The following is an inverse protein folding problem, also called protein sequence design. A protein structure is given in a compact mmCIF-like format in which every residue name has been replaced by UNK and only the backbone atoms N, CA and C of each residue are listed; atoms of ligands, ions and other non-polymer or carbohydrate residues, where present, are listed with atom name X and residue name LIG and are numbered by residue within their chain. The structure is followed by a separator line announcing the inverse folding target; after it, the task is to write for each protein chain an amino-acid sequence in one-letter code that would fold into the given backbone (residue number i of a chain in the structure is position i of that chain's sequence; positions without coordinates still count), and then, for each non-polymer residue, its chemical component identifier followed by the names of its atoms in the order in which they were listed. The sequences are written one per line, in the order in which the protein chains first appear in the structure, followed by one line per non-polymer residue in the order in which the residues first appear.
data_IF_147881411796
#
_entry.id   IF_147881411796
#
_cell.length_a   1.000
_cell.length_b   1.000
_cell.length_c   1.000
_cell.angle_alpha   90.00
_cell.angle_beta   90.00
_cell.angle_gamma   90.00
#
_symmetry.space_group_name_H-M   'P 1'
#
loop_
_entity.id
_entity.type
_entity.pdbx_description
1 polymer ?
#
# COMPACT_ATOMS: atom_id res chain seq x y z
N UNK A 1 31.19 -30.17 4.82
CA UNK A 1 29.75 -30.16 4.87
C UNK A 1 28.89 -30.59 3.65
N UNK A 2 28.31 -32.17 4.05
CA UNK A 2 27.50 -32.60 3.23
C UNK A 2 26.25 -31.64 3.14
N UNK A 3 26.07 -31.64 1.44
CA UNK A 3 24.99 -30.38 0.83
C UNK A 3 23.42 -31.02 1.63
N UNK A 4 22.93 -32.22 2.27
CA UNK A 4 22.29 -32.72 2.57
C UNK A 4 21.75 -32.75 4.14
N UNK A 5 22.86 -32.14 5.02
CA UNK A 5 22.36 -31.42 6.11
C UNK A 5 22.50 -29.89 6.38
N UNK A 6 21.57 -29.93 7.53
CA UNK A 6 21.64 -28.18 8.49
C UNK A 6 22.72 -28.25 9.18
N UNK A 7 23.16 -26.48 8.05
CA UNK A 7 24.51 -26.00 8.86
C UNK A 7 24.30 -24.99 10.29
N UNK A 8 23.13 -25.11 10.56
CA UNK A 8 23.70 -24.31 12.11
C UNK A 8 23.25 -25.77 13.28
N UNK A 9 24.29 -24.66 13.77
CA UNK A 9 25.16 -25.74 15.06
C UNK A 9 23.73 -26.32 15.75
N UNK A 10 24.35 -27.61 16.09
CA UNK A 10 23.16 -28.30 17.34
C UNK A 10 21.72 -28.75 16.23
N UNK A 11 21.20 -28.37 15.06
CA UNK A 11 20.52 -29.20 14.40
C UNK A 11 21.13 -30.30 13.19
N UNK A 12 20.04 -31.43 14.16
CA UNK A 12 20.06 -32.93 13.22
C UNK A 12 19.31 -33.03 12.01
N UNK A 13 19.08 -32.17 11.40
CA UNK A 13 18.26 -32.01 10.30
C UNK A 13 18.66 -32.22 8.83
N UNK A 14 18.61 -33.78 8.41
CA UNK A 14 19.11 -33.85 7.00
C UNK A 14 17.60 -33.96 5.97
N UNK A 15 18.07 -33.78 5.09
CA UNK A 15 17.23 -34.08 3.05
C UNK A 15 16.49 -35.02 3.32
N UNK A 16 16.46 -36.05 4.07
CA UNK A 16 15.78 -37.13 4.19
C UNK A 16 14.70 -37.33 4.66
N UNK A 17 14.61 -36.59 6.10
CA UNK A 17 13.50 -35.88 6.79
C UNK A 17 11.90 -34.93 6.57
N UNK A 18 12.66 -34.63 5.01
CA UNK A 18 11.06 -34.58 4.35
C UNK A 18 11.38 -32.43 4.04
N UNK A 19 12.51 -32.40 5.53
CA UNK A 19 12.62 -30.85 5.74
C UNK A 19 13.30 -30.19 4.55
N UNK A 20 12.45 -29.08 4.16
CA UNK A 20 13.24 -28.08 2.88
C UNK A 20 14.33 -27.23 3.49
N UNK A 21 15.31 -27.79 2.75
CA UNK A 21 17.07 -26.97 2.94
C UNK A 21 16.83 -25.71 2.02
N UNK A 22 17.42 -24.80 2.48
CA UNK A 22 17.25 -23.24 1.91
C UNK A 22 18.95 -22.89 1.82
N UNK A 23 18.95 -22.25 0.40
CA UNK A 23 20.52 -21.79 0.17
C UNK A 23 20.55 -20.71 0.76
N UNK A 24 22.14 -20.21 0.80
CA UNK A 24 22.13 -19.01 1.58
C UNK A 24 22.06 -17.85 0.45
N UNK A 25 21.58 -16.61 1.10
CA UNK A 25 21.84 -15.79 -0.42
C UNK A 25 22.77 -15.40 -0.96
N UNK A 26 23.03 -14.78 -2.10
CA UNK A 26 24.32 -14.95 -3.23
C UNK A 26 24.74 -13.67 -2.75
N UNK A 27 26.20 -13.99 -2.44
CA UNK A 27 26.75 -13.12 -1.54
C UNK A 27 27.38 -11.70 -2.88
N UNK A 28 26.99 -11.80 -4.10
CA UNK A 28 27.87 -10.80 -4.95
C UNK A 28 26.06 -10.09 -4.78
N UNK A 29 25.14 -10.16 -4.94
CA UNK A 29 23.45 -9.22 -5.10
C UNK A 29 23.15 -9.40 -4.14
N UNK A 30 23.57 -9.60 -2.54
CA UNK A 30 22.65 -9.53 -1.22
C UNK A 30 23.81 -9.84 -0.27
N UNK A 31 25.00 -9.45 -0.39
CA UNK A 31 25.97 -9.43 0.72
C UNK A 31 25.25 -9.22 1.96
N UNK A 32 24.51 -8.01 2.06
CA UNK A 32 24.27 -7.90 3.33
C UNK A 32 23.85 -9.00 4.02
N UNK A 33 22.43 -9.51 3.90
CA UNK A 33 21.43 -10.62 4.03
C UNK A 33 22.63 -12.02 3.80
N UNK A 34 23.43 -12.05 3.06
CA UNK A 34 24.48 -13.17 3.55
C UNK A 34 25.03 -13.00 4.77
N UNK A 35 26.06 -12.04 4.82
CA UNK A 35 27.00 -11.88 5.89
C UNK A 35 25.94 -12.04 7.31
N UNK A 36 24.67 -10.97 7.11
CA UNK A 36 23.89 -11.51 8.42
C UNK A 36 23.53 -13.12 8.78
N UNK A 37 23.24 -14.08 7.77
CA UNK A 37 23.14 -15.63 7.61
C UNK A 37 24.40 -16.07 8.84
N UNK A 38 25.27 -15.72 8.20
CA UNK A 38 26.76 -16.01 8.44
C UNK A 38 26.86 -15.87 10.08
N UNK A 39 26.93 -14.53 9.96
CA UNK A 39 26.62 -14.02 11.48
C UNK A 39 26.02 -14.19 12.72
N UNK A 40 24.56 -14.66 12.55
CA UNK A 40 23.66 -15.40 12.89
C UNK A 40 23.88 -16.97 13.70
N UNK A 41 24.82 -17.62 12.60
CA UNK A 41 24.76 -19.03 12.92
C UNK A 41 25.62 -19.62 13.82
N UNK A 42 27.06 -18.47 13.15
CA UNK A 42 28.33 -18.75 14.17
C UNK A 42 28.86 -19.99 14.32
N UNK A 43 29.73 -19.87 14.76
CA UNK A 43 30.69 -20.79 14.46
C UNK A 43 31.75 -21.42 13.23
N UNK A 44 31.65 -22.47 12.76
CA UNK A 44 33.03 -22.91 11.63
C UNK A 44 32.75 -22.15 10.50
N UNK A 45 31.36 -22.03 10.46
CA UNK A 45 31.13 -21.47 8.94
C UNK A 45 31.63 -20.16 8.83
N UNK A 46 32.12 -19.06 9.83
CA UNK A 46 32.71 -17.40 9.94
C UNK A 46 33.85 -17.27 9.33
N UNK A 47 34.43 -18.91 9.58
CA UNK A 47 36.02 -19.05 8.59
C UNK A 47 36.19 -19.50 7.64
N UNK A 48 35.34 -19.71 6.73
CA UNK A 48 34.97 -20.19 5.09
C UNK A 48 34.94 -18.89 4.35
N UNK A 49 34.89 -18.99 3.01
CA UNK A 49 34.90 -18.35 2.16
C UNK A 49 33.71 -18.27 1.84
N UNK A 50 32.94 -16.81 1.21
CA UNK A 50 31.35 -16.91 0.46
C UNK A 50 31.29 -17.41 -0.61
N UNK A 51 31.95 -17.87 -1.25
CA UNK A 51 31.56 -18.75 -2.54
C UNK A 51 31.43 -20.80 -1.85
N UNK A 52 32.07 -20.78 -1.12
CA UNK A 52 32.40 -22.12 -0.44
C UNK A 52 31.41 -22.14 0.60
N UNK A 53 30.72 -21.06 1.59
CA UNK A 53 29.63 -21.09 1.91
C UNK A 53 28.11 -21.19 1.20
N UNK A 54 28.10 -20.86 0.20
CA UNK A 54 26.97 -21.18 -1.23
C UNK A 54 26.99 -22.02 -1.27
N UNK A 55 28.04 -22.85 -1.63
CA UNK A 55 28.11 -23.90 -2.41
C UNK A 55 27.36 -25.35 -1.72
N UNK A 56 28.09 -25.32 -0.43
CA UNK A 56 28.53 -26.46 0.65
C UNK A 56 27.09 -26.58 1.28
N UNK A 57 26.98 -25.32 1.63
CA UNK A 57 26.07 -25.07 3.36
C UNK A 57 24.88 -24.35 3.07
N UNK A 58 23.81 -25.54 3.86
CA UNK A 58 22.15 -25.12 3.65
C UNK A 58 21.59 -24.85 5.06
N UNK A 59 20.45 -24.30 5.02
CA UNK A 59 19.53 -23.98 6.79
C UNK A 59 17.99 -24.67 6.29
N UNK A 60 17.44 -25.41 7.23
CA UNK A 60 16.50 -26.12 7.29
C UNK A 60 15.72 -25.21 7.48
N UNK A 61 14.65 -24.98 7.24
CA UNK A 61 12.92 -24.14 7.35
C UNK A 61 12.38 -23.94 8.94
N UNK A 62 13.02 -25.00 9.50
CA UNK A 62 12.48 -24.81 11.02
C UNK A 62 13.47 -23.47 11.60
N UNK A 63 14.72 -23.16 10.97
CA UNK A 63 15.12 -22.00 11.91
C UNK A 63 14.36 -20.56 11.09
N UNK A 64 13.06 -20.55 10.81
CA UNK A 64 12.65 -19.46 10.18
C UNK A 64 11.57 -19.20 10.19
N UNK A 65 11.27 -18.09 11.21
CA UNK A 65 10.02 -17.45 11.50
C UNK A 65 8.93 -17.74 10.46
N UNK A 66 7.58 -17.71 10.80
CA UNK A 66 6.25 -18.47 9.18
C UNK A 66 6.14 -17.60 8.69
N UNK A 67 6.20 -16.21 9.05
CA UNK A 67 5.88 -14.83 8.21
C UNK A 67 7.05 -14.68 7.28
N UNK A 68 8.19 -15.53 6.77
CA UNK A 68 9.24 -15.74 6.28
C UNK A 68 9.17 -16.19 4.96
N UNK A 69 8.31 -17.33 5.25
CA UNK A 69 8.30 -18.50 4.70
C UNK A 69 6.73 -18.49 3.18
N UNK A 70 7.32 -18.59 2.29
CA UNK A 70 6.28 -18.34 0.98
C UNK A 70 5.78 -19.63 0.48
N UNK A 71 4.78 -19.81 -0.21
CA UNK A 71 4.11 -21.02 -0.77
C UNK A 71 5.33 -21.66 -1.65
N UNK A 72 5.61 -22.92 -2.10
CA UNK A 72 6.42 -23.57 -2.76
C UNK A 72 7.70 -23.69 -2.29
N UNK A 73 7.80 -23.96 -0.84
CA UNK A 73 9.37 -23.73 -0.21
C UNK A 73 10.08 -22.50 -0.18
N UNK A 74 9.55 -21.46 -0.34
CA UNK A 74 10.38 -19.92 -0.68
C UNK A 74 10.32 -19.82 0.67
N UNK A 75 11.75 -18.86 0.64
CA UNK A 75 11.55 -17.79 1.56
C UNK A 75 11.92 -15.89 1.18
N UNK A 76 11.07 -15.39 1.91
CA UNK A 76 11.19 -14.06 1.44
C UNK A 76 12.49 -13.36 1.53
N UNK A 77 12.28 -11.97 0.70
CA UNK A 77 13.60 -11.42 0.92
C UNK A 77 14.29 -10.95 2.08
N UNK A 78 13.40 -11.01 2.92
CA UNK A 78 14.11 -10.55 4.39
C UNK A 78 14.32 -11.59 5.63
N UNK A 79 14.29 -12.84 4.76
CA UNK A 79 14.32 -13.45 5.74
C UNK A 79 15.52 -13.86 6.59
N UNK A 80 15.72 -14.25 7.35
CA UNK A 80 17.11 -14.54 8.12
C UNK A 80 16.40 -15.65 9.64
N UNK A 81 17.33 -16.23 9.27
CA UNK A 81 16.61 -17.41 10.57
C UNK A 81 17.44 -16.34 12.11
N UNK A 82 16.33 -16.94 12.58
CA UNK A 82 15.80 -16.43 14.07
C UNK A 82 15.22 -17.22 15.11
N UNK A 83 15.19 -18.70 14.62
CA UNK A 83 14.53 -19.78 15.81
C UNK A 83 15.42 -20.84 15.64
N UNK A 84 15.72 -21.56 17.03
CA UNK A 84 16.16 -22.20 17.23
C UNK A 84 17.86 -22.37 16.86
N UNK A 85 18.35 -20.84 17.16
CA UNK A 85 20.04 -20.76 17.13
C UNK A 85 20.69 -21.09 18.49
N UNK A 86 22.05 -21.40 18.42
CA UNK A 86 22.44 -21.81 19.29
C UNK A 86 22.62 -20.27 20.52
N UNK A 87 22.41 -20.29 21.32
CA UNK A 87 22.60 -19.17 22.55
C UNK A 87 23.79 -18.72 22.52
N UNK A 88 24.36 -17.60 22.59
CA UNK A 88 25.94 -17.15 23.00
C UNK A 88 25.12 -15.20 23.11
N UNK A 89 25.04 -15.19 24.05
CA UNK A 89 24.84 -14.03 24.93
C UNK A 89 24.81 -12.72 24.79
N UNK A 90 24.37 -11.86 24.86
CA UNK A 90 23.92 -10.44 25.15
C UNK A 90 25.33 -9.43 24.66
N UNK A 91 24.92 -8.71 23.82
CA UNK A 91 25.28 -7.14 23.99
C UNK A 91 25.53 -6.37 22.38
N UNK A 92 24.36 -5.41 22.32
CA UNK A 92 24.02 -4.47 21.14
C UNK A 92 24.99 -3.42 21.26
N UNK A 93 25.51 -2.72 20.23
CA UNK A 93 24.74 -1.17 20.23
C UNK A 93 24.17 -0.66 18.31
N UNK A 94 23.65 0.30 18.83
CA UNK A 94 23.10 0.89 17.97
C UNK A 94 23.63 1.54 16.48
N UNK A 95 22.58 2.32 16.03
CA UNK A 95 23.41 2.62 14.11
C UNK A 95 23.01 4.02 14.18
N UNK A 96 24.09 4.33 13.30
CA UNK A 96 24.26 5.91 12.98
C UNK A 96 23.83 6.05 11.44
N UNK A 97 22.85 6.93 11.68
CA UNK A 97 22.88 8.01 10.63
C UNK A 97 23.16 8.08 9.21
N UNK A 98 22.17 8.96 8.62
CA UNK A 98 22.16 8.92 6.89
C UNK A 98 22.88 10.55 6.93
N UNK A 99 23.84 10.55 5.28
CA UNK A 99 24.10 11.31 4.85
C UNK A 99 23.99 12.01 3.55
N UNK A 100 24.03 12.95 3.20
CA UNK A 100 23.28 13.79 1.79
C UNK A 100 23.98 13.45 0.80
N UNK A 101 23.45 13.64 -0.71
CA UNK A 101 24.29 14.13 -1.69
C UNK A 101 24.03 13.55 -3.21
N UNK A 102 23.94 13.79 -4.37
CA UNK A 102 23.61 14.92 -5.03
C UNK A 102 22.44 15.09 -6.08
N UNK A 103 21.69 16.09 -6.50
CA UNK A 103 21.02 15.96 -7.66
C UNK A 103 21.53 16.18 -8.82
N UNK A 104 21.54 16.00 -9.77
CA UNK A 104 21.91 16.33 -10.89
C UNK A 104 20.63 16.09 -12.38
N UNK A 105 20.17 17.17 -12.58
CA UNK A 105 19.45 17.25 -13.86
C UNK A 105 20.36 17.64 -15.15
N UNK A 106 19.81 17.14 -16.32
CA UNK A 106 19.57 17.45 -17.57
C UNK A 106 18.84 17.48 -18.18
N UNK A 107 18.13 18.38 -19.09
CA UNK A 107 16.71 17.89 -20.17
C UNK A 107 17.77 17.52 -21.52
N UNK A 108 16.09 17.74 -22.20
CA UNK A 108 15.94 16.96 -23.66
C UNK A 108 16.77 18.34 -24.48
N UNK A 109 17.18 17.71 -25.58
CA UNK A 109 16.78 17.41 -27.23
C UNK A 109 18.14 17.26 -28.04
N UNK A 110 17.58 16.25 -29.45
CA UNK A 110 17.54 16.70 -30.57
C UNK A 110 17.46 14.93 -30.85
N UNK A 111 17.60 14.73 -32.10
CA UNK A 111 17.75 12.93 -32.51
C UNK A 111 18.95 12.83 -33.52
N UNK A 112 19.17 12.02 -33.06
CA UNK A 112 20.43 11.19 -33.76
C UNK A 112 19.87 9.89 -34.50
N UNK A 113 20.28 10.27 -35.84
CA UNK A 113 20.63 9.63 -37.33
C UNK A 113 21.11 8.22 -37.19
N UNK A 114 20.34 7.36 -37.87
CA UNK A 114 20.65 5.92 -38.22
C UNK A 114 22.54 6.47 -38.84
N UNK A 115 23.54 5.76 -37.89
CA UNK A 115 24.85 5.56 -38.71
C UNK A 115 24.70 4.10 -38.60
N UNK A 116 24.95 3.76 -39.92
CA UNK A 116 25.10 1.81 -40.38
C UNK A 116 26.28 1.43 -39.56
N UNK A 117 25.82 0.52 -39.18
CA UNK A 117 26.76 -0.22 -38.01
C UNK A 117 28.14 -1.05 -38.69
N UNK A 118 28.90 -0.59 -38.93
CA UNK A 118 29.94 -1.80 -39.77
C UNK A 118 30.22 -2.75 -38.65
N UNK A 119 30.41 -3.96 -39.74
CA UNK A 119 30.76 -5.54 -38.73
C UNK A 119 31.84 -5.62 -38.63
N UNK A 120 32.31 -5.31 -36.80
CA UNK A 120 33.80 -5.67 -36.30
C UNK A 120 33.75 -7.05 -36.19
N UNK A 121 34.46 -7.83 -37.45
CA UNK A 121 35.02 -8.70 -36.93
C UNK A 121 35.80 -8.92 -35.25
N UNK A 122 35.29 -9.84 -34.45
CA UNK A 122 35.65 -9.68 -33.07
C UNK A 122 37.63 -10.21 -32.87
N UNK A 123 38.26 -9.67 -32.50
CA UNK A 123 39.70 -10.41 -31.98
C UNK A 123 39.49 -10.83 -31.10
N UNK A 124 40.16 -12.23 -31.03
CA UNK A 124 40.35 -13.49 -30.41
C UNK A 124 41.09 -13.00 -29.29
N UNK A 125 40.61 -12.48 -28.24
CA UNK A 125 40.86 -12.37 -26.96
C UNK A 125 39.88 -11.89 -25.88
N UNK A 126 38.83 -11.87 -25.30
CA UNK A 126 38.07 -11.33 -24.60
C UNK A 126 37.84 -12.44 -23.28
N UNK A 127 38.14 -12.04 -22.21
CA UNK A 127 38.19 -12.73 -21.21
C UNK A 127 37.11 -13.51 -20.51
N UNK A 128 36.34 -14.63 -20.69
CA UNK A 128 35.42 -15.81 -20.65
C UNK A 128 34.26 -15.24 -19.55
N UNK A 129 34.75 -14.48 -19.09
CA UNK A 129 34.10 -13.29 -17.56
C UNK A 129 33.02 -12.55 -17.99
N UNK A 130 33.70 -12.10 -19.40
CA UNK A 130 32.52 -10.41 -19.88
C UNK A 130 31.75 -11.43 -21.27
N UNK A 131 32.16 -12.42 -21.41
CA UNK A 131 31.29 -13.02 -22.60
C UNK A 131 30.17 -13.58 -21.83
N UNK A 132 30.21 -13.88 -20.89
CA UNK A 132 28.98 -14.71 -20.26
C UNK A 132 27.72 -13.77 -19.30
N UNK A 133 28.63 -12.03 -18.84
CA UNK A 133 27.91 -11.26 -18.54
C UNK A 133 26.87 -10.40 -20.08
N UNK A 134 27.63 -10.29 -21.17
CA UNK A 134 27.16 -9.70 -21.71
C UNK A 134 25.80 -10.78 -22.43
N UNK A 135 26.31 -12.17 -22.79
CA UNK A 135 25.04 -13.19 -22.93
C UNK A 135 23.85 -13.12 -22.23
N UNK A 136 24.28 -13.48 -20.86
CA UNK A 136 23.12 -13.02 -20.11
C UNK A 136 22.46 -11.28 -19.82
N UNK A 137 23.08 -10.32 -20.74
CA UNK A 137 22.56 -8.94 -20.55
C UNK A 137 21.46 -9.17 -21.89
N UNK A 138 22.03 -9.49 -22.72
CA UNK A 138 21.51 -9.81 -24.05
C UNK A 138 19.53 -10.86 -23.81
N UNK A 139 20.20 -11.71 -22.76
CA UNK A 139 19.57 -13.02 -22.84
C UNK A 139 18.15 -12.02 -22.16
N UNK A 140 18.49 -11.12 -21.19
CA UNK A 140 17.98 -10.49 -20.38
C UNK A 140 16.73 -9.08 -21.29
N UNK A 141 17.90 -8.45 -21.79
CA UNK A 141 16.75 -7.51 -22.72
C UNK A 141 15.77 -8.03 -23.92
N UNK A 142 16.27 -9.60 -24.25
CA UNK A 142 15.09 -10.65 -25.45
C UNK A 142 13.95 -10.68 -24.76
N UNK A 143 14.38 -11.24 -22.98
CA UNK A 143 12.88 -11.50 -22.82
C UNK A 143 11.98 -10.15 -21.95
N UNK A 144 12.51 -9.21 -22.02
CA UNK A 144 11.80 -8.06 -21.66
C UNK A 144 11.70 -7.70 -22.96
N UNK A 145 11.83 -7.86 -24.38
CA UNK A 145 11.16 -7.50 -25.74
C UNK A 145 10.40 -8.45 -25.68
N UNK A 146 10.38 -9.37 -25.11
CA UNK A 146 9.02 -10.82 -25.02
C UNK A 146 7.82 -10.01 -24.49
N UNK A 147 8.20 -10.30 -23.29
CA UNK A 147 7.68 -9.16 -22.54
C UNK A 147 6.39 -7.92 -22.69
N UNK A 148 7.34 -6.97 -23.13
CA UNK A 148 6.97 -6.20 -23.88
C UNK A 148 5.79 -5.81 -25.39
N UNK A 149 6.12 -7.04 -25.80
CA UNK A 149 5.33 -7.18 -27.65
C UNK A 149 4.14 -7.68 -27.15
N UNK A 150 4.40 -9.04 -26.00
CA UNK A 150 3.27 -9.57 -25.70
C UNK A 150 2.00 -8.81 -25.12
N UNK A 151 2.98 -7.58 -23.86
CA UNK A 151 1.96 -6.50 -23.43
C UNK A 151 1.25 -5.75 -24.88
N UNK A 152 1.68 -5.19 -25.23
CA UNK A 152 1.50 -4.42 -26.81
C UNK A 152 0.29 -5.44 -27.48
N UNK A 153 0.30 -6.85 -27.73
CA UNK A 153 -0.33 -7.74 -28.17
C UNK A 153 -1.75 -7.70 -27.59
N UNK A 154 -1.75 -7.75 -26.05
CA UNK A 154 -2.55 -7.86 -25.40
C UNK A 154 -3.63 -6.59 -25.09
N UNK A 155 -2.89 -5.51 -25.13
CA UNK A 155 -3.64 -4.52 -25.19
C UNK A 155 -4.26 -4.27 -26.62
N UNK A 156 -3.33 -4.39 -27.61
CA UNK A 156 -4.19 -4.33 -28.72
C UNK A 156 -5.72 -5.13 -28.85
N UNK A 157 -5.50 -6.26 -28.47
CA UNK A 157 -6.55 -7.17 -28.51
C UNK A 157 -7.71 -6.94 -27.33
N UNK A 158 -7.76 -6.03 -26.18
CA UNK A 158 -8.15 -4.94 -25.23
C UNK A 158 -9.22 -4.58 -26.23
N UNK A 159 -8.00 -3.73 -27.48
CA UNK A 159 -8.53 -2.13 -27.48
C UNK A 159 -9.60 -2.68 -28.95
N UNK A 160 -9.34 -3.86 -29.75
CA UNK A 160 -9.98 -4.04 -30.39
C UNK A 160 -11.74 -4.46 -30.67
N UNK A 161 -11.71 -5.63 -28.84
CA UNK A 161 -13.03 -5.72 -28.45
C UNK A 161 -13.68 -4.62 -27.79
N UNK A 162 -12.86 -3.93 -26.94
CA UNK A 162 -13.81 -2.39 -26.62
C UNK A 162 -14.25 -1.64 -27.91
N UNK A 163 -13.56 -1.20 -28.67
CA UNK A 163 -13.81 -0.86 -29.70
C UNK A 163 -15.39 -1.81 -30.88
N UNK A 164 -15.42 -2.90 -30.22
CA UNK A 164 -16.50 -3.93 -31.09
C UNK A 164 -17.63 -3.25 -30.15
N UNK A 165 -17.41 -3.50 -28.94
CA UNK A 165 -18.35 -2.91 -28.17
C UNK A 165 -19.25 -1.59 -27.99
N UNK A 166 -18.49 -0.59 -28.66
CA UNK A 166 -18.81 0.63 -28.27
C UNK A 166 -19.54 0.58 -29.81
N UNK A 167 -19.51 0.02 -30.71
CA UNK A 167 -20.19 0.21 -32.07
C UNK A 167 -21.77 -0.68 -32.01
N UNK A 168 -21.93 -1.42 -30.43
CA UNK A 168 -23.45 -1.27 -30.04
C UNK A 168 -23.96 -0.36 -28.96
N UNK A 169 -25.12 0.38 -29.78
CA UNK A 169 -25.56 1.48 -28.46
C UNK A 169 -26.68 0.61 -27.97
N UNK A 170 -26.67 -0.84 -27.91
CA UNK A 170 -28.09 -1.52 -27.00
C UNK A 170 -27.64 -1.07 -25.61
N UNK A 171 -26.43 -0.93 -24.81
CA UNK A 171 -26.22 -0.34 -23.27
C UNK A 171 -26.81 1.52 -23.62
N UNK A 172 -26.79 2.46 -24.50
CA UNK A 172 -26.87 3.12 -24.59
C UNK A 172 -28.74 3.40 -24.84
N UNK A 173 -29.44 2.74 -25.33
CA UNK A 173 -30.96 2.49 -25.55
C UNK A 173 -31.37 1.95 -24.09
N UNK A 174 -30.70 0.97 -23.77
CA UNK A 174 -31.50 0.10 -22.52
C UNK A 174 -31.25 0.98 -21.06
N UNK A 175 -30.54 1.86 -20.97
CA UNK A 175 -29.72 2.70 -19.59
C UNK A 175 -30.48 4.15 -20.20
N UNK A 176 -31.17 4.98 -21.01
CA UNK A 176 -31.54 6.01 -21.54
C UNK A 176 -32.25 6.79 -20.80
N UNK A 177 -33.20 6.11 -20.16
CA UNK A 177 -34.40 6.33 -19.13
C UNK A 177 -33.90 5.99 -17.27
N UNK A 178 -32.74 5.39 -17.65
CA UNK A 178 -32.30 5.76 -15.88
C UNK A 178 -31.32 6.82 -15.05
N UNK A 179 -31.65 6.75 -13.84
CA UNK A 179 -30.68 7.82 -13.44
C UNK A 179 -29.22 7.71 -13.66
N UNK A 180 -28.63 8.51 -13.47
CA UNK A 180 -27.40 8.62 -13.33
C UNK A 180 -26.40 7.46 -12.29
N UNK A 181 -27.08 7.30 -11.10
CA UNK A 181 -26.74 6.20 -10.13
C UNK A 181 -27.14 5.03 -10.55
N UNK A 182 -28.22 4.83 -10.83
CA UNK A 182 -28.88 3.46 -11.72
C UNK A 182 -28.05 2.93 -13.07
N UNK A 183 -27.71 4.02 -14.16
CA UNK A 183 -27.03 3.76 -14.86
C UNK A 183 -25.62 3.28 -14.47
N UNK A 184 -25.14 4.03 -13.53
CA UNK A 184 -23.59 3.82 -12.91
C UNK A 184 -23.90 1.98 -12.18
N UNK A 185 -24.69 2.11 -11.44
CA UNK A 185 -25.03 0.56 -10.63
C UNK A 185 -25.21 -0.50 -11.60
N UNK A 186 -26.14 -0.26 -12.37
CA UNK A 186 -25.53 -1.33 -13.89
C UNK A 186 -24.72 -1.38 -14.60
N UNK A 187 -24.26 -0.68 -14.84
CA UNK A 187 -22.84 -0.51 -15.77
C UNK A 187 -22.21 -1.46 -14.96
N UNK A 188 -21.54 -0.94 -13.38
CA UNK A 188 -20.94 -2.48 -12.51
C UNK A 188 -21.10 -3.38 -12.73
N UNK A 189 -22.70 -3.33 -12.63
CA UNK A 189 -23.01 -5.09 -13.21
C UNK A 189 -22.38 -5.39 -13.69
N UNK A 190 -22.84 -5.22 -15.11
CA UNK A 190 -22.39 -5.62 -16.53
C UNK A 190 -20.95 -5.95 -16.52
N UNK A 191 -20.28 -4.41 -16.15
CA UNK A 191 -18.66 -4.65 -16.18
C UNK A 191 -18.28 -6.13 -15.95
N UNK A 192 -19.00 -6.58 -14.45
CA UNK A 192 -18.18 -7.22 -13.61
C UNK A 192 -18.51 -8.48 -13.42
N UNK A 193 -19.52 -8.91 -14.18
CA UNK A 193 -19.93 -10.06 -14.51
C UNK A 193 -18.98 -11.24 -14.99
N UNK A 194 -19.02 -12.16 -14.50
CA UNK A 194 -17.96 -13.00 -15.09
C UNK A 194 -16.60 -13.01 -14.67
N UNK A 195 -16.60 -11.71 -14.09
CA UNK A 195 -15.13 -11.38 -13.47
C UNK A 195 -14.92 -12.02 -11.49
N UNK A 196 -14.02 -12.89 -11.29
CA UNK A 196 -13.58 -13.35 -10.13
C UNK A 196 -13.89 -11.69 -9.09
N UNK A 197 -14.31 -12.17 -8.08
CA UNK A 197 -14.21 -11.01 -7.15
C UNK A 197 -13.31 -9.77 -6.66
N UNK A 198 -12.05 -10.68 -6.79
CA UNK A 198 -10.65 -9.94 -6.56
C UNK A 198 -10.35 -9.05 -8.16
N UNK A 199 -10.47 -9.59 -9.25
CA UNK A 199 -10.48 -9.08 -10.48
C UNK A 199 -11.95 -7.59 -10.95
N UNK A 200 -12.61 -7.58 -10.27
CA UNK A 200 -13.53 -6.44 -10.01
C UNK A 200 -12.75 -5.30 -9.96
N UNK A 201 -12.73 -4.05 -10.65
CA UNK A 201 -12.13 -2.26 -10.79
C UNK A 201 -13.32 -1.62 -10.58
N UNK A 202 -12.99 -0.96 -9.51
CA UNK A 202 -14.41 0.36 -9.31
C UNK A 202 -13.70 1.53 -9.68
N UNK A 203 -14.24 2.62 -10.67
CA UNK A 203 -14.12 3.65 -10.82
C UNK A 203 -14.33 4.57 -9.00
N UNK A 204 -13.26 5.65 -9.21
CA UNK A 204 -14.15 6.99 -7.98
C UNK A 204 -15.21 7.02 -7.69
N UNK A 205 -16.35 7.52 -8.75
CA UNK A 205 -17.54 7.68 -8.37
C UNK A 205 -18.94 6.90 -8.26
N UNK A 206 -17.93 5.15 -8.62
CA UNK A 206 -18.83 3.98 -8.31
C UNK A 206 -18.27 3.66 -6.98
N UNK A 207 -17.64 3.97 -6.44
CA UNK A 207 -17.23 3.63 -4.77
C UNK A 207 -17.81 4.42 -4.31
N UNK A 208 -17.76 5.70 -4.40
CA UNK A 208 -18.67 7.10 -4.05
C UNK A 208 -20.21 6.71 -4.22
N UNK A 209 -21.03 6.72 -4.83
CA UNK A 209 -21.87 5.69 -4.99
C UNK A 209 -22.25 4.35 -4.22
N UNK A 210 -21.47 3.83 -4.32
CA UNK A 210 -21.63 2.37 -3.23
C UNK A 210 -21.33 2.75 -1.66
N UNK A 211 -20.42 3.82 -1.58
CA UNK A 211 -20.55 4.80 0.25
C UNK A 211 -22.09 5.19 0.07
N UNK A 212 -22.61 6.10 -0.64
CA UNK A 212 -24.25 6.42 -0.04
C UNK A 212 -24.87 5.46 -0.10
N UNK A 213 -24.76 4.11 -0.47
CA UNK A 213 -25.64 2.96 -0.31
C UNK A 213 -25.29 2.39 1.29
N UNK A 214 -23.68 2.12 1.66
CA UNK A 214 -23.42 1.66 2.62
C UNK A 214 -23.17 2.62 4.39
N UNK A 215 -23.33 3.77 3.85
CA UNK A 215 -23.34 4.80 5.37
C UNK A 215 -24.88 4.37 6.05
N UNK A 216 -26.05 4.85 5.32
CA UNK A 216 -27.09 4.36 5.92
C UNK A 216 -27.49 3.14 6.24
N UNK A 217 -26.88 1.96 5.76
CA UNK A 217 -27.12 0.75 6.13
C UNK A 217 -26.20 -0.11 5.80
N UNK A 218 -25.06 -0.69 6.85
CA UNK A 218 -24.23 -1.21 6.27
C UNK A 218 -24.65 -2.53 6.09
N UNK A 219 -25.92 -3.17 7.01
CA UNK A 219 -26.85 -4.13 6.75
C UNK A 219 -27.20 -5.17 5.90
N UNK A 220 -27.57 -3.84 5.06
CA UNK A 220 -28.31 -4.03 3.89
C UNK A 220 -27.16 -4.04 2.90
N UNK A 221 -26.18 -3.04 2.40
CA UNK A 221 -25.15 -3.13 1.83
C UNK A 221 -24.25 -4.64 1.87
N UNK A 222 -24.17 -5.55 3.17
CA UNK A 222 -23.56 -6.61 3.03
C UNK A 222 -24.51 -7.68 2.22
N UNK A 223 -26.12 -7.34 2.33
CA UNK A 223 -26.66 -8.11 1.73
C UNK A 223 -26.65 -8.03 0.09
N UNK A 224 -26.69 -6.95 -0.33
CA UNK A 224 -26.56 -6.43 -1.26
C UNK A 224 -25.32 -7.06 -2.32
N UNK A 225 -23.91 -7.08 -1.63
CA UNK A 225 -22.96 -7.08 -1.78
C UNK A 225 -22.74 -8.68 -2.07
N UNK A 226 -23.52 -9.49 -1.73
CA UNK A 226 -23.59 -10.88 -1.68
C UNK A 226 -24.09 -11.22 -3.18
N UNK A 227 -25.22 -10.54 -3.79
CA UNK A 227 -26.44 -10.48 -4.89
C UNK A 227 -25.71 -9.67 -6.16
N UNK A 228 -25.10 -8.05 -5.68
CA UNK A 228 -24.53 -8.00 -7.15
C UNK A 228 -23.10 -7.33 -6.77
N UNK A 229 -22.86 -7.09 -8.11
CA UNK A 229 -21.63 -6.48 -8.72
C UNK A 229 -21.58 -4.74 -7.41
N UNK A 230 -20.61 -5.22 -6.50
CA UNK A 230 -20.55 -3.69 -5.67
C UNK A 230 -18.83 -4.16 -4.65
N UNK A 231 -18.12 -2.53 -3.95
CA UNK A 231 -16.97 -2.63 -3.99
C UNK A 231 -16.99 -3.42 -2.54
N UNK A 232 -16.29 -4.10 -1.62
CA UNK A 232 -16.08 -4.42 -0.34
C UNK A 232 -16.08 -4.09 0.54
N UNK A 233 -16.55 -3.78 1.89
CA UNK A 233 -16.20 -2.70 2.89
C UNK A 233 -14.77 -2.20 3.09
N UNK A 234 -13.85 -3.26 2.63
CA UNK A 234 -12.86 -2.79 3.18
C UNK A 234 -12.09 -1.74 1.98
N UNK A 235 -12.49 -2.48 0.82
CA UNK A 235 -12.36 -1.42 -0.19
C UNK A 235 -13.17 0.27 -0.03
N UNK A 236 -13.77 0.19 0.79
CA UNK A 236 -15.16 1.31 0.72
C UNK A 236 -14.17 2.21 2.21
N UNK A 237 -13.87 1.16 3.29
CA UNK A 237 -12.90 2.04 4.13
C UNK A 237 -11.62 2.69 3.89
N UNK A 238 -10.66 1.95 2.96
CA UNK A 238 -9.66 2.22 2.56
C UNK A 238 -9.99 3.91 1.30
N UNK A 239 -11.05 4.11 1.06
CA UNK A 239 -11.25 5.57 0.41
C UNK A 239 -11.74 6.28 1.64
N UNK A 240 -12.46 6.31 2.60
CA UNK A 240 -13.06 6.93 3.95
C UNK A 240 -11.68 7.38 4.83
N UNK A 241 -10.43 6.26 4.68
CA UNK A 241 -9.30 6.55 5.83
C UNK A 241 -8.57 7.35 4.91
N UNK A 242 -8.28 8.10 3.57
CA UNK A 242 -7.94 8.94 2.96
C UNK A 242 -8.28 10.49 3.45
N UNK A 243 -9.35 10.35 3.85
CA UNK A 243 -9.85 11.94 4.30
C UNK A 243 -10.12 11.76 5.89
N UNK A 244 -8.65 12.43 5.89
CA UNK A 244 -7.54 13.17 7.09
C UNK A 244 -8.58 14.34 7.74
N UNK A 245 -9.19 13.65 8.83
CA UNK A 245 -10.44 14.60 9.76
C UNK A 245 -9.40 14.51 10.82
N UNK A 246 -8.71 15.91 11.56
CA UNK A 246 -8.35 15.85 12.87
C UNK A 246 -9.27 16.99 14.02
N UNK A 247 -8.67 17.06 14.81
CA UNK A 247 -9.63 17.66 15.65
C UNK A 247 -8.98 19.27 15.68
N UNK A 248 -9.87 20.18 16.08
CA UNK A 248 -9.76 21.76 15.39
C UNK A 248 -10.55 21.14 14.03
N UNK A 249 -9.85 23.28 13.53
CA UNK A 249 -10.16 23.26 12.41
C UNK A 249 -10.06 22.46 10.85
N UNK A 250 -10.94 22.43 10.39
CA UNK A 250 -10.40 21.46 9.10
C UNK A 250 -10.36 22.08 8.09
N UNK A 251 -9.42 23.06 7.63
CA UNK A 251 -9.18 23.85 6.61
C UNK A 251 -9.89 23.28 4.80
N UNK A 252 -9.67 21.77 4.40
CA UNK A 252 -10.22 21.27 3.32
C UNK A 252 -11.54 21.46 3.59
N UNK A 253 -12.29 21.62 4.58
CA UNK A 253 -13.85 21.55 4.60
C UNK A 253 -14.06 22.99 4.41
N UNK A 254 -13.84 23.77 5.35
CA UNK A 254 -13.22 25.39 4.69
C UNK A 254 -13.01 25.64 3.56
N UNK A 255 -12.45 25.23 2.49
CA UNK A 255 -11.68 25.42 0.99
C UNK A 255 -13.53 25.13 0.51
N UNK A 256 -13.80 23.90 0.66
CA UNK A 256 -15.17 23.67 0.15
C UNK A 256 -16.13 24.16 0.27
N UNK A 257 -16.34 24.95 1.78
CA UNK A 257 -17.50 26.03 1.89
C UNK A 257 -17.52 26.96 1.04
N UNK A 258 -15.94 28.02 1.24
CA UNK A 258 -15.93 28.93 0.47
C UNK A 258 -16.71 28.95 -0.77
N UNK A 259 -15.56 27.76 -1.43
CA UNK A 259 -16.50 27.70 -3.07
C UNK A 259 -17.74 27.20 -3.14
N UNK A 260 -18.79 26.81 -1.96
CA UNK A 260 -20.13 26.68 -2.36
C UNK A 260 -20.57 28.13 -2.17
N UNK A 261 -19.95 29.19 -0.57
CA UNK A 261 -20.23 30.13 -0.75
C UNK A 261 -20.82 31.39 -1.70
N UNK A 262 -19.57 31.20 -2.59
CA UNK A 262 -19.20 31.68 -3.76
C UNK A 262 -20.16 31.70 -4.91
N UNK A 263 -21.16 30.53 -4.81
CA UNK A 263 -21.98 30.20 -5.93
C UNK A 263 -23.26 30.43 -5.42
N UNK A 264 -23.83 30.87 -3.85
CA UNK A 264 -24.44 31.11 -3.45
C UNK A 264 -24.95 32.64 -3.33
N UNK A 265 -26.46 33.07 -3.39
CA UNK A 265 -27.32 34.09 -3.58
C UNK A 265 -26.77 34.68 -2.29
N UNK A 266 -26.90 36.16 -1.83
CA UNK A 266 -26.16 36.71 -0.31
C UNK A 266 -27.22 36.26 0.72
N UNK A 267 -28.76 35.90 -0.07
CA UNK A 267 -29.83 35.97 1.24
C UNK A 267 -29.91 34.36 1.81
N UNK A 268 -29.02 33.49 1.41
CA UNK A 268 -28.71 32.07 1.36
C UNK A 268 -27.56 32.28 2.41
N UNK A 269 -26.45 33.58 2.51
CA UNK A 269 -25.36 33.33 3.43
C UNK A 269 -25.45 33.31 4.12
N UNK A 270 -26.73 33.83 4.91
CA UNK A 270 -26.81 34.00 6.50
C UNK A 270 -26.83 32.76 6.92
N UNK A 271 -25.94 32.23 8.35
CA UNK A 271 -26.00 31.44 8.71
C UNK A 271 -25.38 31.81 10.23
N UNK A 272 -26.04 30.91 11.58
CA UNK A 272 -25.58 30.94 12.84
C UNK A 272 -24.53 29.81 12.78
N UNK A 273 -23.51 29.59 13.95
CA UNK A 273 -22.63 28.58 14.29
C UNK A 273 -23.29 28.20 15.79
N UNK A 274 -23.77 27.07 15.49
CA UNK A 274 -23.87 26.19 17.11
C UNK A 274 -22.88 25.64 17.16
N UNK A 275 -22.52 25.16 18.45
CA UNK A 275 -21.27 24.61 19.21
C UNK A 275 -22.48 23.80 20.47
N UNK A 276 -22.24 22.32 20.71
CA UNK A 276 -21.98 21.66 21.76
C UNK A 276 -21.51 20.70 22.73
N UNK A 277 -21.81 20.05 23.63
CA UNK A 277 -20.27 19.19 24.15
C UNK A 277 -21.51 18.37 24.02
N UNK A 278 -20.71 17.30 23.72
CA UNK A 278 -21.68 15.37 23.48
C UNK A 278 -20.50 14.85 24.36
N UNK A 279 -20.78 13.77 25.82
CA UNK A 279 -20.49 13.14 26.59
C UNK A 279 -20.38 12.01 25.61
N UNK A 280 -18.45 11.39 25.37
CA UNK A 280 -18.31 9.90 24.98
C UNK A 280 -17.40 9.33 25.83
N UNK A 281 -17.60 7.94 25.59
CA UNK A 281 -16.84 6.69 26.56
C UNK A 281 -15.49 7.38 26.92
N UNK A 282 -14.90 7.18 27.54
CA UNK A 282 -13.63 7.58 28.08
C UNK A 282 -13.16 6.37 28.08
N UNK A 283 -12.14 5.86 26.81
CA UNK A 283 -11.00 5.00 26.44
C UNK A 283 -10.03 5.16 25.85
N UNK A 284 -9.20 4.97 25.81
CA UNK A 284 -7.90 4.63 25.03
C UNK A 284 -8.10 3.45 23.68
N UNK A 285 -7.88 4.33 22.60
CA UNK A 285 -7.56 3.01 21.91
C UNK A 285 -6.17 3.73 20.79
N UNK A 286 -5.88 2.66 19.80
CA UNK A 286 -4.51 2.60 19.13
C UNK A 286 -5.13 2.63 17.76
N UNK A 287 -4.65 3.45 17.37
CA UNK A 287 -4.76 3.92 15.97
C UNK A 287 -3.34 3.44 15.18
N UNK A 288 -3.47 2.14 14.96
CA UNK A 288 -2.01 1.64 13.87
C UNK A 288 -2.06 2.52 12.76
N UNK A 289 -2.76 2.82 12.18
CA UNK A 289 -3.01 3.65 10.36
C UNK A 289 -2.19 4.36 11.01
N UNK A 290 -2.19 5.29 11.93
CA UNK A 290 -1.16 6.89 12.24
C UNK A 290 -0.30 6.76 13.53
N UNK A 291 -0.14 5.28 13.99
CA UNK A 291 0.63 5.65 15.22
C UNK A 291 0.33 6.10 16.40
N UNK A 292 -1.49 6.18 16.78
CA UNK A 292 -1.62 7.40 17.56
C UNK A 292 -2.35 6.88 18.64
N UNK A 293 -2.69 7.14 19.82
CA UNK A 293 -2.93 6.45 20.44
C UNK A 293 -4.11 7.67 20.67
N UNK A 294 -5.44 7.37 20.67
CA UNK A 294 -6.67 8.18 21.19
C UNK A 294 -7.23 8.28 22.48
N UNK A 295 -8.16 9.21 22.27
CA UNK A 295 -8.77 8.88 23.79
C UNK A 295 -8.39 9.86 25.33
N UNK A 296 -7.55 10.76 24.55
CA UNK A 296 -6.99 12.64 25.29
C UNK A 296 -7.23 13.60 24.35
N UNK A 297 -7.30 14.47 25.43
CA UNK A 297 -8.11 16.11 25.44
C UNK A 297 -7.19 16.58 24.04
N UNK A 298 -7.58 16.57 23.48
CA UNK A 298 -6.79 17.24 21.97
C UNK A 298 -7.90 18.56 20.92
N UNK A 299 -7.56 19.50 20.99
CA UNK A 299 -8.03 20.60 20.70
C UNK A 299 -7.38 20.93 19.22
N UNK A 300 -6.69 20.32 18.58
CA UNK A 300 -6.20 20.30 17.26
C UNK A 300 -4.95 20.96 17.50
N UNK A 301 -4.66 21.89 18.69
CA UNK A 301 -3.18 22.98 18.56
C UNK A 301 -2.82 22.32 19.58
N UNK A 302 -3.05 21.73 20.58
CA UNK A 302 -2.11 20.92 21.99
C UNK A 302 -3.12 19.89 22.25
N UNK A 303 -2.53 18.69 22.81
CA UNK A 303 -2.78 17.90 22.77
C UNK A 303 -2.38 17.28 24.24
N UNK A 304 -2.94 17.13 25.42
CA UNK A 304 -3.17 16.59 26.57
C UNK A 304 -2.89 15.59 27.29
N UNK A 305 -2.14 14.89 28.41
CA UNK A 305 -2.45 13.62 28.67
C UNK A 305 -3.66 13.35 29.40
N UNK A 306 -4.25 14.08 29.48
CA UNK A 306 -5.83 13.92 30.50
C UNK A 306 -7.10 12.91 28.93
N UNK A 307 -7.80 12.13 29.79
CA UNK A 307 -8.65 11.61 29.10
C UNK A 307 -9.51 12.52 28.83
N UNK A 308 -10.08 12.11 27.93
CA UNK A 308 -11.41 13.03 26.91
C UNK A 308 -12.72 12.38 27.89
N UNK A 309 -13.93 12.67 28.33
CA UNK A 309 -14.93 12.46 28.16
C UNK A 309 -15.80 13.25 27.78
N UNK A 310 -15.79 14.17 26.77
CA UNK A 310 -16.71 14.82 26.38
C UNK A 310 -15.85 15.57 24.50
N UNK A 311 -16.53 15.63 23.61
CA UNK A 311 -16.43 16.67 22.74
C UNK A 311 -17.12 17.56 22.05
N UNK A 312 -16.35 18.45 22.42
CA UNK A 312 -17.44 19.78 21.76
C UNK A 312 -17.22 20.02 19.73
N UNK A 313 -18.45 20.49 19.45
CA UNK A 313 -18.31 20.51 18.03
C UNK A 313 -19.22 21.62 17.69
N UNK A 314 -18.72 21.82 17.06
CA UNK A 314 -18.98 22.94 15.74
C UNK A 314 -19.62 22.99 14.77
N UNK A 315 -20.90 23.48 14.32
CA UNK A 315 -21.24 23.34 13.38
C UNK A 315 -22.05 24.68 12.56
N UNK A 316 -22.07 24.56 11.61
CA UNK A 316 -22.63 25.95 11.12
C UNK A 316 -23.89 25.60 9.73
N UNK A 317 -25.07 26.43 10.69
CA UNK A 317 -26.27 26.11 9.83
C UNK A 317 -26.98 27.56 9.20
N UNK A 318 -27.51 27.20 8.23
CA UNK A 318 -28.36 28.19 7.35
C UNK A 318 -29.49 28.71 7.70
N UNK A 319 -29.25 29.86 8.12
CA UNK A 319 -30.73 30.86 8.61
C UNK A 319 -32.12 30.52 7.62
N UNK A 320 -31.70 31.24 6.03
CA UNK A 320 -32.51 31.19 4.95
C UNK A 320 -32.54 30.03 4.72
N UNK A 321 -31.45 29.31 3.86
CA UNK A 321 -31.48 28.01 3.31
C UNK A 321 -31.08 26.86 4.43
N UNK A 322 -32.20 26.11 4.59
CA UNK A 322 -31.89 24.64 5.32
C UNK A 322 -30.72 24.09 5.29
N UNK A 323 -29.27 24.50 5.73
CA UNK A 323 -27.98 23.47 5.34
C UNK A 323 -27.68 23.23 7.02
N UNK A 324 -26.44 22.12 7.36
CA UNK A 324 -25.86 22.11 8.27
C UNK A 324 -24.75 21.48 8.03
N UNK A 325 -23.74 21.51 8.29
CA UNK A 325 -22.87 21.17 8.34
C UNK A 325 -21.24 21.29 9.29
N UNK A 326 -21.07 20.08 10.09
CA UNK A 326 -19.92 20.21 10.89
C UNK A 326 -18.49 20.83 10.46
N UNK A 327 -18.22 21.60 11.36
CA UNK A 327 -16.99 22.65 10.64
C UNK A 327 -15.99 22.37 11.10
N UNK A 328 -15.94 22.21 12.96
CA UNK A 328 -14.60 21.72 13.58
C UNK A 328 -15.32 20.87 15.10
N UNK A 329 -14.29 20.11 15.56
CA UNK A 329 -14.14 19.72 16.88
C UNK A 329 -13.19 19.47 17.84
N UNK A 330 -13.06 19.20 18.80
CA UNK A 330 -12.44 18.95 19.92
C UNK A 330 -12.47 17.81 20.78
N UNK A 331 -11.87 17.51 21.63
CA UNK A 331 -11.91 16.44 22.81
C UNK A 331 -11.61 17.30 24.22
N UNK A 332 -12.22 17.07 25.09
CA UNK A 332 -12.05 17.93 26.23
C UNK A 332 -12.41 16.98 27.41
N UNK A 333 -12.34 17.55 28.51
CA UNK A 333 -12.33 17.04 30.18
C UNK A 333 -13.44 17.50 30.59
N UNK A 334 -14.29 17.35 30.88
CA UNK A 334 -15.43 18.54 31.61
C UNK A 334 -15.58 19.47 30.20
N UNK A 335 -16.52 20.57 30.85
CA UNK A 335 -16.40 22.21 30.40
C UNK A 335 -15.68 22.65 30.25
N UNK A 336 -15.94 22.38 28.59
CA UNK A 336 -15.00 23.29 27.74
C UNK A 336 -14.78 25.02 28.28
N UNK A 337 -13.47 25.53 28.66
CA UNK A 337 -13.44 26.75 29.85
C UNK A 337 -13.15 28.25 28.35
N UNK A 338 -13.60 29.21 28.61
CA UNK A 338 -14.20 30.20 28.11
C UNK A 338 -12.86 30.83 27.17
N UNK A 339 -11.83 30.61 27.79
CA UNK A 339 -10.83 30.41 27.40
C UNK A 339 -10.07 29.92 26.06
N UNK A 340 -10.29 28.99 26.35
CA UNK A 340 -9.95 27.89 25.15
C UNK A 340 -11.15 27.92 24.04
N UNK A 341 -11.91 28.33 24.20
CA UNK A 341 -13.09 28.76 22.89
C UNK A 341 -12.69 29.69 22.03
N UNK A 342 -11.72 30.72 22.34
CA UNK A 342 -11.37 31.63 21.53
C UNK A 342 -10.41 30.64 20.45
N UNK A 343 -9.66 29.99 20.84
CA UNK A 343 -8.84 29.29 20.03
C UNK A 343 -9.79 28.54 19.11
N UNK A 344 -10.47 27.92 19.12
CA UNK A 344 -11.94 27.32 18.38
C UNK A 344 -12.21 27.74 17.25
#
# INVERSE_FOLDING_TARGET
MPRNICCVPGCQVVAEDGVPLHYFPCPEKDAERFHNWVKIIGGAITSLDNTTIRKTHRICRQHFQKEFLYPKNRLCKLAVPSLLLPSADVSAPSPPSISQGAILHCDVTKPITTRTIEYFKPSSSVPFLRRKHFENKVKRLEQTLRQVLKTKQNFRKRYLLAKKIRKTNAFEIVTKKMSSAAKSLFYMQVKGTGKKPRGRRFTLNEKILALSLYKPSPKAYRLLSQLCVLPSRRTLQNILQKVDLKPGINEKIFEHLKKKVSEMPDKHKFCCILFDEMSIATNLSYDRAHDKINGFVDNGSKRQPIFADHVLVFMVRGIVKKYKQPIAYSFCSGTTKSVDLKYQ
#
